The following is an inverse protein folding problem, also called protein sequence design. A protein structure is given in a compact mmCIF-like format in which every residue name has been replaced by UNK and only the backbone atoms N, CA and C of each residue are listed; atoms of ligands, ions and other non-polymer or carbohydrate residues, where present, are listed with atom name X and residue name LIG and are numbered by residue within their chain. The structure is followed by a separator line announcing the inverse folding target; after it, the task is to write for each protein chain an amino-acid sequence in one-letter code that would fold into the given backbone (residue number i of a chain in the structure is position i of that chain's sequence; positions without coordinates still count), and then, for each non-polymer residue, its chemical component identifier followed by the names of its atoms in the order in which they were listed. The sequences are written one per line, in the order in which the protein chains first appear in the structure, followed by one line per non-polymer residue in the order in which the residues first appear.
data_IF_647560046820
#
_entry.id   IF_647560046820
#
_cell.length_a   1.000
_cell.length_b   1.000
_cell.length_c   1.000
_cell.angle_alpha   90.00
_cell.angle_beta   90.00
_cell.angle_gamma   90.00
#
_symmetry.space_group_name_H-M   'P 1'
#
loop_
_entity.id
_entity.type
_entity.pdbx_description
1 polymer ?
#
# COMPACT_ATOMS: atom_id res chain seq x y z
N UNK A 1 5.17 14.40 26.26
CA UNK A 1 4.02 13.54 25.32
C UNK A 1 4.74 12.40 25.40
N UNK A 2 3.73 10.95 24.94
CA UNK A 2 3.95 9.47 25.07
C UNK A 2 4.70 9.51 23.50
N UNK A 3 6.03 9.14 22.96
CA UNK A 3 6.32 8.93 21.86
C UNK A 3 5.76 8.05 21.21
N UNK A 4 4.92 7.31 21.28
CA UNK A 4 4.09 6.58 20.96
C UNK A 4 2.84 6.99 19.98
N UNK A 5 2.56 8.55 20.50
CA UNK A 5 1.67 9.56 20.30
C UNK A 5 2.34 9.64 18.66
N UNK A 6 3.48 9.73 18.81
CA UNK A 6 4.31 10.54 17.23
C UNK A 6 4.00 9.28 16.01
N UNK A 7 4.71 8.11 16.79
CA UNK A 7 5.05 7.43 15.95
C UNK A 7 3.66 6.74 15.45
N UNK A 8 2.31 6.54 16.08
CA UNK A 8 1.05 6.32 15.34
C UNK A 8 0.71 7.38 14.64
N UNK A 9 0.99 8.37 15.07
CA UNK A 9 0.97 9.68 13.95
C UNK A 9 1.46 9.57 12.57
N UNK A 10 2.98 8.92 12.84
CA UNK A 10 3.14 8.55 11.73
C UNK A 10 2.86 7.41 10.43
N UNK A 11 2.59 6.66 11.31
CA UNK A 11 1.89 5.27 10.21
C UNK A 11 0.75 5.59 9.97
N UNK A 12 0.28 6.38 10.75
CA UNK A 12 -1.54 6.70 9.63
C UNK A 12 -1.17 7.87 9.07
N UNK A 13 -0.33 8.07 8.13
CA UNK A 13 -0.28 9.52 7.88
C UNK A 13 -0.29 10.71 8.00
N UNK A 14 -0.75 11.03 9.36
CA UNK A 14 -1.35 11.73 10.34
C UNK A 14 0.02 13.28 9.93
N UNK A 15 0.21 13.51 9.06
CA UNK A 15 0.91 14.56 8.62
C UNK A 15 1.29 16.04 9.59
N UNK A 16 0.42 16.62 9.39
CA UNK A 16 0.25 17.88 10.08
C UNK A 16 0.73 17.72 12.28
N UNK A 17 -0.07 16.59 12.64
CA UNK A 17 -0.23 16.34 14.05
C UNK A 17 1.46 15.83 14.39
N UNK A 18 2.49 14.99 13.63
CA UNK A 18 3.68 14.71 13.41
C UNK A 18 4.28 16.33 13.17
N UNK A 19 4.53 17.09 12.13
CA UNK A 19 5.12 18.40 12.29
C UNK A 19 4.76 19.28 13.26
N UNK A 20 3.90 19.28 13.38
CA UNK A 20 3.54 20.46 14.78
C UNK A 20 4.53 19.61 16.15
N UNK A 21 4.36 18.74 16.78
CA UNK A 21 4.74 17.76 17.47
C UNK A 21 6.70 17.95 17.18
N UNK A 22 6.98 17.67 16.10
CA UNK A 22 8.74 17.87 15.87
C UNK A 22 8.81 19.57 15.98
N UNK A 23 7.76 20.57 15.45
CA UNK A 23 8.69 21.77 15.74
C UNK A 23 8.95 22.19 16.92
N UNK A 24 7.95 21.71 17.85
CA UNK A 24 8.02 22.03 19.20
C UNK A 24 9.42 21.56 20.02
N UNK A 25 9.26 20.29 19.49
CA UNK A 25 10.46 19.20 19.72
C UNK A 25 11.04 18.06 19.41
N UNK A 26 12.70 18.43 18.45
CA UNK A 26 12.82 17.58 17.53
C UNK A 26 13.23 16.24 18.18
N UNK A 27 13.82 16.52 19.66
CA UNK A 27 13.87 15.27 20.18
C UNK A 27 12.91 13.72 19.98
N UNK A 28 12.13 13.89 19.88
CA UNK A 28 11.09 12.72 19.38
C UNK A 28 11.38 11.94 17.87
N UNK A 29 11.97 12.60 17.08
CA UNK A 29 13.08 11.74 16.07
C UNK A 29 13.83 10.97 16.65
N UNK A 30 14.33 11.01 17.94
CA UNK A 30 15.20 9.94 18.54
C UNK A 30 14.53 8.99 19.30
N UNK A 31 13.02 9.02 19.72
CA UNK A 31 12.40 8.57 20.45
C UNK A 31 11.54 7.36 19.83
N UNK A 32 11.45 6.27 20.18
CA UNK A 32 11.49 4.75 19.59
C UNK A 32 9.81 4.56 20.56
N UNK A 33 9.11 3.77 19.78
CA UNK A 33 7.91 3.11 20.39
C UNK A 33 6.96 1.92 19.54
N UNK A 34 6.50 1.28 20.21
CA UNK A 34 6.20 0.11 19.70
C UNK A 34 5.04 0.60 18.84
N UNK A 35 4.76 0.07 17.77
CA UNK A 35 3.35 0.40 17.03
C UNK A 35 3.35 -1.04 15.98
N UNK A 36 2.23 -0.85 15.35
CA UNK A 36 1.86 -2.21 14.50
C UNK A 36 1.81 -1.76 12.76
N UNK A 37 2.20 -2.15 12.11
CA UNK A 37 2.10 -2.17 10.53
C UNK A 37 0.60 -2.57 10.11
N UNK A 38 0.66 -2.70 9.15
CA UNK A 38 -0.87 -3.04 8.22
C UNK A 38 -1.49 -4.21 8.49
N UNK A 39 -0.67 -5.40 9.04
CA UNK A 39 -0.81 -6.66 9.08
C UNK A 39 -1.07 -7.08 10.42
N UNK A 40 -0.95 -6.05 11.42
CA UNK A 40 -0.83 -6.29 12.75
C UNK A 40 0.33 -6.47 13.78
N UNK A 41 1.68 -6.86 13.18
CA UNK A 41 2.94 -7.07 13.51
C UNK A 41 3.52 -5.78 14.08
N UNK A 42 4.34 -5.86 15.22
CA UNK A 42 4.83 -4.68 16.08
C UNK A 42 6.26 -4.77 15.75
N UNK A 43 6.26 -3.44 15.59
CA UNK A 43 7.75 -3.12 15.62
C UNK A 43 8.35 -1.68 16.48
N UNK A 44 9.33 -1.83 17.06
CA UNK A 44 9.72 -0.90 17.67
C UNK A 44 10.70 0.37 17.12
N UNK A 45 10.28 1.40 16.46
CA UNK A 45 10.70 2.63 15.68
C UNK A 45 10.53 3.84 16.07
N UNK A 46 11.77 4.84 15.30
CA UNK A 46 11.30 6.24 15.29
C UNK A 46 10.17 6.67 14.35
N UNK A 47 9.90 8.04 14.80
CA UNK A 47 8.88 8.66 13.56
C UNK A 47 9.41 8.38 11.92
N UNK A 48 10.73 8.50 12.06
CA UNK A 48 11.05 8.75 10.59
C UNK A 48 10.81 6.99 10.01
N UNK A 49 11.63 6.24 11.08
CA UNK A 49 11.08 5.18 10.23
C UNK A 49 10.14 4.05 10.02
N UNK A 50 8.98 4.55 11.35
CA UNK A 50 7.34 4.56 10.55
C UNK A 50 6.96 4.47 9.68
N UNK A 51 7.64 6.71 9.50
CA UNK A 51 7.28 6.97 8.22
C UNK A 51 7.87 6.42 6.96
N UNK A 52 9.12 5.69 6.71
CA UNK A 52 9.17 4.61 5.75
C UNK A 52 8.79 3.89 5.79
N UNK A 53 8.30 2.62 7.09
CA UNK A 53 7.80 1.70 7.19
C UNK A 53 6.69 1.76 6.02
N UNK A 54 5.98 2.67 6.05
CA UNK A 54 4.26 3.24 5.34
C UNK A 54 4.51 3.96 4.09
N UNK A 55 5.63 3.70 3.75
CA UNK A 55 6.02 4.82 2.35
C UNK A 55 5.14 6.48 1.97
N UNK A 56 5.84 6.72 3.04
CA UNK A 56 5.22 8.19 3.17
C UNK A 56 6.69 8.86 3.53
N UNK A 57 7.32 8.71 1.98
CA UNK A 57 8.26 9.89 2.19
C UNK A 57 8.44 11.11 1.85
N UNK A 58 7.22 11.83 1.88
CA UNK A 58 6.88 13.22 1.90
C UNK A 58 7.00 13.37 3.70
N UNK A 59 6.42 12.76 4.19
CA UNK A 59 6.50 13.04 5.67
C UNK A 59 7.78 12.84 6.19
N UNK A 60 8.67 11.99 5.58
CA UNK A 60 10.25 11.47 5.84
C UNK A 60 10.95 13.01 5.11
N UNK A 61 10.78 13.20 4.11
CA UNK A 61 11.32 14.46 3.60
C UNK A 61 11.28 15.91 4.95
N UNK A 62 9.87 16.11 5.01
CA UNK A 62 9.79 17.19 5.97
C UNK A 62 10.34 16.92 7.47
N UNK A 63 10.44 15.74 7.93
CA UNK A 63 11.82 15.35 9.11
C UNK A 63 12.78 16.02 8.98
N UNK A 64 13.26 15.79 7.61
CA UNK A 64 14.74 16.57 7.55
C UNK A 64 15.09 18.17 8.22
N UNK A 65 14.26 18.90 8.41
CA UNK A 65 14.18 20.01 9.05
C UNK A 65 14.37 19.93 10.77
N UNK A 66 13.48 18.68 11.17
CA UNK A 66 13.63 17.92 12.62
C UNK A 66 14.98 17.71 13.01
N UNK A 67 15.60 16.90 11.75
CA UNK A 67 17.14 16.50 11.74
C UNK A 67 18.15 17.91 12.40
N UNK A 68 17.74 18.33 11.18
CA UNK A 68 18.62 19.94 11.32
C UNK A 68 18.51 20.87 12.08
N UNK A 69 17.79 20.61 13.36
CA UNK A 69 17.51 20.75 14.68
C UNK A 69 18.12 20.43 15.83
N UNK A 70 18.72 19.00 15.59
CA UNK A 70 18.80 18.12 16.41
C UNK A 70 20.66 18.52 16.79
N UNK A 71 20.96 18.56 17.62
CA UNK A 71 22.24 19.28 18.36
C UNK A 71 22.77 18.41 19.44
N UNK A 72 21.80 17.12 20.04
CA UNK A 72 22.21 16.57 20.95
C UNK A 72 21.39 15.27 20.78
N UNK A 73 21.46 13.91 21.37
CA UNK A 73 21.14 12.70 21.37
C UNK A 73 20.40 13.18 22.80
N UNK A 74 19.57 11.79 23.58
CA UNK A 74 18.29 11.88 24.87
C UNK A 74 19.44 12.03 25.71
N UNK A 75 21.28 11.98 25.62
CA UNK A 75 21.76 11.89 27.11
C UNK A 75 22.23 12.86 27.17
N UNK A 76 22.15 14.35 26.40
CA UNK A 76 22.74 15.47 26.04
C UNK A 76 24.03 15.25 25.24
N UNK A 77 24.55 14.12 24.68
CA UNK A 77 25.44 14.19 24.03
C UNK A 77 25.30 14.85 22.98
N UNK A 78 26.43 15.52 22.47
CA UNK A 78 26.31 16.33 20.60
C UNK A 78 26.54 15.18 19.58
N UNK A 79 25.38 15.50 18.56
CA UNK A 79 25.31 14.68 17.63
C UNK A 79 25.04 15.13 16.16
N UNK A 80 25.43 14.81 15.09
CA UNK A 80 25.14 15.20 13.65
C UNK A 80 23.41 14.62 13.37
N UNK A 81 22.62 15.43 13.79
CA UNK A 81 21.60 15.43 12.92
C UNK A 81 21.02 14.68 11.42
N UNK A 82 22.08 15.21 10.95
CA UNK A 82 21.53 15.37 9.25
C UNK A 82 22.52 13.28 9.53
N UNK A 83 23.33 13.25 9.70
CA UNK A 83 24.42 11.45 10.48
C UNK A 83 23.21 11.40 11.12
N UNK A 84 22.17 11.36 11.78
CA UNK A 84 21.24 10.44 12.50
C UNK A 84 20.14 10.06 11.67
N UNK A 85 19.92 10.87 11.15
CA UNK A 85 18.71 10.85 9.78
C UNK A 85 19.25 9.47 8.98
N UNK A 86 20.34 9.66 8.69
CA UNK A 86 20.81 8.46 7.96
C UNK A 86 21.15 7.20 8.18
N UNK A 87 21.21 7.11 9.50
CA UNK A 87 21.68 5.95 10.27
C UNK A 87 20.17 5.49 10.65
N UNK A 88 19.22 6.32 10.49
CA UNK A 88 18.11 5.34 11.01
C UNK A 88 17.42 4.62 9.57
N UNK A 89 17.45 5.90 8.71
CA UNK A 89 17.06 5.30 7.07
C UNK A 89 17.88 3.49 6.93
N UNK A 90 19.41 3.82 6.81
CA UNK A 90 20.28 2.67 6.55
C UNK A 90 19.90 1.24 7.84
N UNK A 91 19.37 1.83 8.89
CA UNK A 91 18.37 0.83 9.55
C UNK A 91 17.31 0.10 9.65
N UNK A 92 16.36 0.49 8.98
CA UNK A 92 15.53 0.25 8.63
C UNK A 92 15.40 -0.88 7.13
N UNK A 93 16.11 -0.20 6.68
CA UNK A 93 16.25 -0.88 5.46
C UNK A 93 16.80 -2.11 5.48
N UNK A 94 18.04 -2.16 6.14
CA UNK A 94 18.95 -3.36 6.43
C UNK A 94 18.37 -4.00 7.02
N UNK A 95 16.90 -3.88 8.25
CA UNK A 95 16.30 -4.87 9.05
C UNK A 95 15.53 -5.58 8.09
N UNK A 96 14.42 -4.29 7.44
CA UNK A 96 13.54 -4.89 6.16
C UNK A 96 14.04 -5.84 5.38
N UNK A 97 15.13 -5.74 4.84
CA UNK A 97 15.66 -6.56 3.58
C UNK A 97 16.35 -7.83 4.10
N UNK A 98 17.12 -7.80 5.43
CA UNK A 98 17.34 -9.29 6.33
C UNK A 98 16.10 -9.73 6.61
N UNK A 99 15.02 -9.43 6.86
CA UNK A 99 13.59 -10.14 6.60
C UNK A 99 13.54 -10.35 5.62
N UNK A 100 13.44 -10.15 4.36
CA UNK A 100 13.04 -10.40 3.48
C UNK A 100 14.00 -11.72 2.77
N UNK A 101 15.58 -11.56 3.14
CA UNK A 101 16.36 -12.85 2.43
C UNK A 101 17.13 -12.86 3.36
N UNK A 102 16.71 -14.13 4.99
CA UNK A 102 17.34 -14.48 5.52
C UNK A 102 18.65 -15.07 6.07
N UNK A 103 18.26 -15.84 4.64
CA UNK A 103 19.73 -16.76 4.43
C UNK A 103 20.96 -15.88 3.49
N UNK A 104 20.49 -14.75 3.13
CA UNK A 104 21.29 -13.80 2.17
C UNK A 104 22.22 -13.07 2.87
N UNK A 105 23.91 -13.12 3.15
CA UNK A 105 24.53 -12.34 3.65
C UNK A 105 24.26 -10.82 2.83
N UNK A 106 23.58 -9.97 3.74
CA UNK A 106 23.56 -8.24 3.23
C UNK A 106 24.76 -7.92 3.40
N UNK A 107 25.30 -7.87 2.12
CA UNK A 107 26.88 -6.65 2.29
C UNK A 107 26.19 -5.57 3.01
N UNK A 108 27.35 -5.40 4.08
CA UNK A 108 26.56 -4.08 4.43
C UNK A 108 27.72 -2.90 4.13
N UNK A 109 26.94 -2.29 2.98
CA UNK A 109 27.45 -1.30 1.85
C UNK A 109 27.26 0.33 3.22
N UNK A 110 27.98 0.81 3.12
CA UNK A 110 28.03 2.15 3.34
C UNK A 110 27.12 3.24 2.70
N UNK A 111 26.98 3.15 1.12
CA UNK A 111 26.22 3.67 0.36
C UNK A 111 24.93 2.74 0.47
N UNK A 112 23.70 4.31 1.05
CA UNK A 112 22.46 4.20 1.14
C UNK A 112 21.37 3.66 0.11
N UNK A 113 22.17 4.01 -1.08
CA UNK A 113 21.07 3.87 -2.55
C UNK A 113 21.58 2.24 -2.78
N UNK A 114 22.91 1.69 -2.76
CA UNK A 114 23.15 0.12 -3.09
C UNK A 114 21.92 -0.35 -2.05
N UNK A 115 21.77 -0.07 -0.82
CA UNK A 115 21.03 -0.79 0.23
C UNK A 115 19.66 -0.70 -0.48
N UNK A 116 19.16 0.34 -0.75
CA UNK A 116 17.64 0.41 -1.03
C UNK A 116 17.18 0.18 -2.26
N UNK A 117 18.63 0.03 -3.54
CA UNK A 117 18.31 -0.73 -4.84
C UNK A 117 17.92 -2.43 -4.20
N UNK A 118 19.24 -2.67 -3.68
CA UNK A 118 18.71 -4.27 -2.78
C UNK A 118 17.25 -4.41 -2.02
N UNK A 119 16.85 -4.04 -1.86
CA UNK A 119 16.02 -3.78 -1.08
C UNK A 119 14.72 -3.65 -2.07
N UNK A 120 14.44 -3.09 -2.81
CA UNK A 120 13.96 -2.70 -4.35
C UNK A 120 13.69 -4.36 -4.81
N UNK A 121 14.96 -4.57 -5.13
CA UNK A 121 14.70 -6.06 -5.39
C UNK A 121 14.02 -7.79 -5.02
N UNK A 122 14.50 -7.29 -3.63
CA UNK A 122 13.81 -7.92 -2.88
C UNK A 122 12.81 -8.07 -2.49
N UNK A 123 11.67 -6.83 -2.39
CA UNK A 123 10.48 -6.60 -2.51
C UNK A 123 10.11 -6.94 -3.54
N UNK A 124 10.76 -6.80 -5.24
CA UNK A 124 9.92 -7.32 -6.34
C UNK A 124 10.03 -9.08 -6.73
N UNK A 125 10.90 -9.99 -5.92
CA UNK A 125 11.30 -10.77 -5.63
C UNK A 125 9.80 -11.63 -4.72
N UNK A 126 9.58 -10.72 -3.29
CA UNK A 126 8.58 -10.95 -2.67
C UNK A 126 7.34 -10.83 -2.98
N UNK A 127 7.24 -10.32 -4.11
CA UNK A 127 5.50 -9.95 -4.92
C UNK A 127 4.80 -11.54 -4.60
N UNK A 128 3.60 -11.66 -4.27
CA UNK A 128 2.97 -12.27 -3.88
C UNK A 128 2.29 -13.20 -5.08
N UNK A 129 2.11 -14.28 -5.48
CA UNK A 129 1.61 -14.87 -6.51
C UNK A 129 0.38 -15.09 -6.61
N UNK A 130 -0.51 -14.25 -7.17
CA UNK A 130 -2.01 -14.27 -7.56
C UNK A 130 -2.36 -15.39 -8.63
N UNK A 131 -1.60 -15.88 -9.03
CA UNK A 131 -1.79 -16.74 -10.68
C UNK A 131 -2.89 -17.95 -9.99
N UNK A 132 -2.50 -18.78 -8.92
CA UNK A 132 -3.35 -19.56 -8.62
C UNK A 132 -4.81 -19.01 -8.63
N UNK A 133 -4.64 -18.23 -7.81
CA UNK A 133 -6.08 -17.96 -7.27
C UNK A 133 -6.95 -17.10 -8.37
N UNK A 134 -6.28 -16.63 -9.49
CA UNK A 134 -6.46 -15.65 -11.04
C UNK A 134 -7.46 -16.86 -11.52
N UNK A 135 -6.31 -18.16 -12.60
CA UNK A 135 -6.71 -19.23 -12.68
C UNK A 135 -7.77 -20.23 -11.83
N UNK A 136 -8.34 -19.82 -10.91
CA UNK A 136 -9.23 -20.29 -10.13
C UNK A 136 -10.36 -19.73 -10.32
N UNK A 137 -10.72 -18.53 -10.14
CA UNK A 137 -11.64 -17.27 -10.73
C UNK A 137 -12.01 -17.55 -12.67
N UNK A 138 -10.91 -17.33 -13.36
CA UNK A 138 -11.13 -17.75 -14.35
C UNK A 138 -11.97 -19.11 -14.90
N UNK A 139 -11.77 -19.68 -13.91
CA UNK A 139 -12.62 -21.50 -14.23
C UNK A 139 -13.49 -21.76 -13.49
N UNK A 140 -13.95 -20.71 -12.36
CA UNK A 140 -15.04 -20.69 -11.53
C UNK A 140 -16.52 -21.02 -12.44
N UNK A 141 -17.46 -21.55 -11.99
CA UNK A 141 -19.05 -21.41 -12.86
C UNK A 141 -19.57 -19.90 -12.14
N UNK A 142 -20.55 -20.33 -12.75
CA UNK A 142 -21.71 -18.74 -13.11
C UNK A 142 -21.88 -19.26 -11.48
N UNK A 143 -22.81 -20.32 -10.75
CA UNK A 143 -23.37 -20.20 -9.39
C UNK A 143 -22.24 -20.11 -8.53
N UNK A 144 -20.84 -20.29 -8.74
CA UNK A 144 -19.77 -20.07 -7.75
C UNK A 144 -19.57 -18.29 -8.05
N UNK A 145 -19.13 -17.82 -9.07
CA UNK A 145 -19.49 -16.49 -8.70
C UNK A 145 -20.28 -15.60 -8.45
N UNK A 146 -21.66 -16.39 -8.85
CA UNK A 146 -22.92 -15.59 -8.17
C UNK A 146 -22.67 -16.09 -6.40
N UNK A 147 -22.35 -16.65 -5.80
CA UNK A 147 -22.09 -16.07 -4.33
C UNK A 147 -20.86 -15.23 -4.05
N UNK A 148 -20.17 -14.50 -4.52
CA UNK A 148 -18.69 -14.00 -4.22
C UNK A 148 -19.66 -12.73 -4.95
N UNK A 149 -20.71 -12.51 -5.84
CA UNK A 149 -20.78 -11.26 -6.37
C UNK A 149 -22.45 -10.93 -5.82
N UNK A 150 -23.06 -11.98 -4.70
CA UNK A 150 -23.56 -11.56 -4.06
C UNK A 150 -23.14 -10.60 -2.54
N UNK A 151 -22.21 -11.02 -2.34
CA UNK A 151 -21.40 -10.47 -1.21
C UNK A 151 -20.82 -9.04 -1.90
N UNK A 152 -20.34 -9.10 -2.56
CA UNK A 152 -19.52 -7.47 -3.41
C UNK A 152 -20.92 -6.86 -3.78
N UNK A 153 -21.79 -7.67 -3.71
CA UNK A 153 -23.04 -6.05 -3.88
C UNK A 153 -23.53 -5.82 -2.81
N UNK A 154 -23.73 -6.34 -1.26
CA UNK A 154 -24.43 -6.15 -0.33
C UNK A 154 -23.89 -5.06 0.10
N UNK A 155 -24.57 -3.91 0.34
CA UNK A 155 -24.44 -2.60 0.62
C UNK A 155 -24.33 -2.11 2.22
N UNK A 156 -25.73 -2.80 2.73
CA UNK A 156 -25.88 -2.42 4.05
C UNK A 156 -25.05 -3.26 5.44
N UNK A 157 -24.34 -3.02 6.28
CA UNK A 157 -23.21 -3.76 6.99
C UNK A 157 -24.02 -4.46 7.64
N UNK A 158 -25.14 -5.17 8.31
CA UNK A 158 -26.02 -5.37 8.58
C UNK A 158 -26.18 -6.94 7.81
N UNK A 159 -26.66 -6.08 6.56
CA UNK A 159 -26.51 -7.36 5.16
C UNK A 159 -25.71 -8.05 5.20
N UNK A 160 -24.35 -7.17 5.03
CA UNK A 160 -23.09 -7.79 4.64
C UNK A 160 -22.72 -9.05 5.51
N UNK A 161 -22.55 -9.05 6.78
CA UNK A 161 -22.43 -9.36 7.89
C UNK A 161 -23.33 -11.48 7.97
N UNK A 162 -24.41 -11.38 7.51
CA UNK A 162 -25.30 -12.32 7.30
C UNK A 162 -25.09 -13.07 5.53
N UNK A 163 -25.09 -12.58 4.82
CA UNK A 163 -24.17 -13.03 3.34
C UNK A 163 -22.94 -13.25 3.87
N UNK A 164 -21.93 -12.85 4.31
CA UNK A 164 -20.54 -13.47 4.41
C UNK A 164 -20.86 -14.85 5.49
N UNK A 165 -21.36 -14.61 6.18
CA UNK A 165 -21.61 -16.41 7.31
C UNK A 165 -22.52 -17.01 6.42
N UNK A 166 -23.57 -16.78 5.38
CA UNK A 166 -24.16 -17.70 4.46
C UNK A 166 -23.52 -18.10 3.71
N UNK A 167 -22.50 -17.19 2.81
CA UNK A 167 -21.96 -17.75 1.45
C UNK A 167 -20.20 -18.45 2.45
N UNK A 168 -20.08 -18.40 3.45
CA UNK A 168 -18.89 -18.76 4.44
C UNK A 168 -17.72 -17.94 3.62
N UNK A 169 -17.58 -16.70 3.19
CA UNK A 169 -16.90 -16.08 3.20
C UNK A 169 -16.53 -15.54 4.49
N UNK A 170 -14.67 -15.40 4.55
CA UNK A 170 -14.05 -14.99 5.72
C UNK A 170 -12.89 -14.74 5.47
N UNK A 171 -12.47 -13.84 6.79
CA UNK A 171 -10.62 -13.20 6.35
C UNK A 171 -9.84 -14.56 6.49
N UNK A 172 -9.89 -15.69 7.30
CA UNK A 172 -9.22 -16.82 7.53
C UNK A 172 -9.64 -18.23 6.67
N UNK A 173 -9.84 -19.19 6.76
CA UNK A 173 -9.79 -20.49 6.18
C UNK A 173 -10.43 -21.43 7.48
N UNK A 174 -11.61 -21.88 7.53
CA UNK A 174 -11.72 -22.87 8.28
C UNK A 174 -10.65 -23.81 8.36
N UNK A 175 -10.86 -24.77 9.28
CA UNK A 175 -9.76 -26.21 10.06
C UNK A 175 -9.77 -27.15 8.99
N UNK A 176 -11.08 -27.67 8.67
CA UNK A 176 -11.78 -28.52 7.39
C UNK A 176 -11.47 -28.41 6.14
N UNK A 177 -11.35 -26.57 5.62
CA UNK A 177 -11.05 -26.25 4.53
C UNK A 177 -9.09 -26.05 4.43
N UNK A 178 -8.54 -25.75 5.52
CA UNK A 178 -7.51 -26.01 5.83
C UNK A 178 -6.20 -27.70 5.01
N UNK A 179 -7.22 -28.85 5.48
CA UNK A 179 -7.41 -29.81 5.28
C UNK A 179 -7.25 -30.52 3.86
N UNK A 180 -7.93 -29.56 3.09
CA UNK A 180 -8.36 -29.96 1.66
C UNK A 180 -7.04 -29.39 0.47
N UNK A 181 -6.95 -30.37 -0.28
CA UNK A 181 -5.97 -29.64 -1.17
C UNK A 181 -6.87 -28.60 -2.29
N UNK A 182 -5.90 -27.80 -2.72
CA UNK A 182 -6.06 -26.56 -3.50
C UNK A 182 -7.26 -26.69 -4.46
N UNK A 183 -7.27 -27.80 -5.69
CA UNK A 183 -8.43 -28.11 -6.45
C UNK A 183 -9.96 -28.61 -5.72
N UNK A 184 -9.61 -29.38 -4.07
CA UNK A 184 -11.14 -29.97 -3.82
C UNK A 184 -11.89 -28.64 -2.92
N UNK A 185 -10.96 -27.32 -2.90
CA UNK A 185 -11.59 -25.98 -2.28
C UNK A 185 -12.76 -24.98 -3.63
N UNK A 186 -13.65 -25.06 -2.70
CA UNK A 186 -14.57 -24.16 -3.62
C UNK A 186 -14.51 -23.12 -3.88
N UNK A 187 -14.95 -21.90 -4.94
CA UNK A 187 -13.99 -20.45 -5.31
C UNK A 187 -14.20 -19.76 -3.56
N UNK A 188 -15.33 -19.56 -3.13
CA UNK A 188 -15.38 -19.26 -1.77
C UNK A 188 -13.89 -20.08 -0.70
N UNK A 189 -13.84 -20.71 -0.59
CA UNK A 189 -12.84 -21.28 0.22
C UNK A 189 -11.19 -21.28 -0.60
N UNK A 190 -11.53 -20.68 -1.88
CA UNK A 190 -10.35 -20.47 -2.47
C UNK A 190 -9.53 -18.77 -2.38
N UNK A 191 -10.82 -18.30 -1.85
CA UNK A 191 -10.59 -16.84 -1.79
C UNK A 191 -10.41 -16.55 -0.55
N UNK A 192 -11.03 -17.31 0.45
CA UNK A 192 -10.20 -17.13 2.12
C UNK A 192 -9.00 -17.30 2.47
N UNK A 193 -8.51 -18.96 1.44
CA UNK A 193 -6.93 -18.80 1.49
C UNK A 193 -6.12 -18.16 1.10
N UNK A 194 -7.02 -17.38 -0.27
CA UNK A 194 -5.43 -16.35 -0.48
C UNK A 194 -5.96 -15.26 0.47
N UNK A 195 -7.20 -14.94 1.15
CA UNK A 195 -6.95 -13.46 2.06
C UNK A 195 -5.96 -14.15 3.60
N UNK A 196 -5.63 -15.40 4.03
CA UNK A 196 -4.99 -15.76 4.86
C UNK A 196 -3.86 -15.60 4.28
N UNK A 197 -3.29 -16.36 3.59
CA UNK A 197 -1.47 -16.74 3.03
C UNK A 197 -1.17 -15.51 2.06
N UNK A 198 -2.50 -14.51 2.08
CA UNK A 198 -1.67 -13.03 1.84
C UNK A 198 -1.29 -12.09 2.98
N UNK A 199 -2.26 -12.23 4.06
CA UNK A 199 -1.89 -11.44 5.04
C UNK A 199 -0.74 -12.50 6.08
N UNK A 200 -0.36 -13.58 5.76
CA UNK A 200 1.05 -14.63 5.99
C UNK A 200 2.24 -13.92 5.46
N UNK A 201 2.01 -14.01 4.31
CA UNK A 201 3.38 -13.26 3.22
C UNK A 201 3.71 -11.95 3.69
N UNK A 202 2.77 -11.13 3.91
CA UNK A 202 2.97 -9.64 4.23
C UNK A 202 3.81 -9.68 5.87
N UNK A 203 3.01 -10.66 6.69
CA UNK A 203 4.50 -10.52 8.33
C UNK A 203 5.49 -10.26 7.98
N UNK A 204 6.38 -10.87 7.11
CA UNK A 204 7.83 -10.83 7.33
C UNK A 204 7.80 -9.44 6.50
N UNK A 205 7.16 -8.50 6.12
CA UNK A 205 7.40 -7.48 5.61
C UNK A 205 7.31 -6.00 6.96
N UNK A 206 8.78 -5.36 6.91
CA UNK A 206 9.20 -4.19 7.93
C UNK A 206 8.53 -3.01 7.08
N UNK A 207 8.95 -2.94 5.94
CA UNK A 207 8.53 -1.58 4.71
C UNK A 207 7.49 -2.31 4.15
N UNK A 208 6.50 -1.28 3.93
CA UNK A 208 4.76 -1.72 2.88
C UNK A 208 5.60 -2.41 1.03
N UNK A 209 5.28 -3.29 0.90
CA UNK A 209 5.61 -3.71 -0.68
C UNK A 209 4.53 -3.21 -1.33
N UNK A 210 4.89 -2.55 -2.28
CA UNK A 210 3.66 -2.12 -3.39
C UNK A 210 3.38 -3.26 -4.50
N UNK A 211 4.40 -3.81 -4.74
CA UNK A 211 4.59 -4.99 -5.74
C UNK A 211 3.31 -6.03 -5.49
N UNK A 212 3.33 -5.86 -4.35
CA UNK A 212 1.99 -6.92 -4.55
C UNK A 212 0.61 -6.43 -5.02
N UNK A 213 -0.08 -4.78 -5.07
CA UNK A 213 -1.04 -4.34 -6.04
C UNK A 213 -0.31 -4.69 -7.50
N UNK A 214 0.90 -3.82 -7.03
CA UNK A 214 1.12 -3.81 -9.40
C UNK A 214 0.94 -5.58 -9.59
N UNK A 215 1.32 -5.93 -9.04
CA UNK A 215 1.04 -7.86 -9.43
C UNK A 215 -0.37 -7.94 -9.67
N UNK A 216 -0.77 -7.49 -8.89
CA UNK A 216 -2.90 -7.89 -8.48
C UNK A 216 -2.64 -6.93 -10.16
N UNK A 217 -2.61 -5.58 -9.97
CA UNK A 217 -3.44 -4.95 -11.18
C UNK A 217 -2.98 -5.75 -12.89
N UNK A 218 -1.58 -6.07 -12.94
CA UNK A 218 -0.93 -6.96 -13.70
C UNK A 218 -1.67 -7.91 -14.53
N UNK A 219 -1.99 -9.03 -13.16
CA UNK A 219 -3.15 -10.19 -13.34
C UNK A 219 -4.67 -9.28 -14.38
N UNK A 220 -4.83 -8.59 -13.71
CA UNK A 220 -6.21 -7.65 -14.33
C UNK A 220 -5.76 -6.78 -15.43
N UNK A 221 -5.04 -6.13 -15.72
CA UNK A 221 -4.79 -5.77 -17.18
C UNK A 221 -4.42 -6.96 -18.22
N UNK A 222 -3.69 -7.83 -17.73
CA UNK A 222 -3.11 -8.90 -18.91
C UNK A 222 -4.18 -9.80 -19.15
N UNK A 223 -5.68 -9.98 -18.03
CA UNK A 223 -6.64 -10.67 -18.19
C UNK A 223 -7.18 -10.30 -19.47
N UNK A 224 -7.61 -8.83 -19.03
CA UNK A 224 -8.61 -8.12 -19.60
C UNK A 224 -8.83 -6.93 -20.93
N UNK A 225 -7.06 -6.65 -20.95
CA UNK A 225 -6.82 -6.01 -21.98
C UNK A 225 -7.30 -5.86 -23.10
N UNK A 226 -7.78 -6.65 -23.51
CA UNK A 226 -8.75 -7.09 -25.02
C UNK A 226 -10.02 -6.92 -24.90
N UNK A 227 -10.63 -6.96 -23.92
CA UNK A 227 -11.92 -6.60 -23.69
C UNK A 227 -12.45 -5.20 -23.45
N UNK A 228 -13.25 -4.54 -24.23
CA UNK A 228 -13.38 -3.33 -24.16
C UNK A 228 -13.82 -2.39 -25.63
N UNK A 229 -13.21 -2.81 -27.09
CA UNK A 229 -12.82 -1.72 -27.96
C UNK A 229 -14.32 -1.71 -28.94
N UNK A 230 -14.85 -2.58 -28.31
CA UNK A 230 -16.38 -2.39 -29.47
C UNK A 230 -17.78 -2.10 -28.67
N UNK A 231 -17.88 -1.38 -27.57
CA UNK A 231 -18.75 -1.51 -26.60
C UNK A 231 -20.11 -2.47 -26.31
N UNK A 232 -19.61 -4.02 -26.55
CA UNK A 232 -20.11 -4.77 -26.33
C UNK A 232 -19.97 -5.05 -24.74
N UNK A 233 -21.46 -5.03 -24.47
CA UNK A 233 -21.61 -6.17 -22.71
C UNK A 233 -20.35 -6.86 -22.44
N UNK A 234 -19.43 -6.87 -21.57
CA UNK A 234 -18.46 -7.85 -21.17
C UNK A 234 -19.46 -8.94 -20.57
N UNK A 235 -19.12 -10.18 -21.44
CA UNK A 235 -19.30 -11.37 -20.87
C UNK A 235 -19.03 -12.26 -19.79
N UNK A 236 -17.93 -11.46 -19.34
CA UNK A 236 -16.66 -12.17 -18.34
C UNK A 236 -16.98 -11.28 -16.94
N UNK A 237 -17.90 -9.96 -17.30
CA UNK A 237 -17.88 -9.19 -16.23
C UNK A 237 -18.02 -9.20 -14.49
N UNK A 238 -18.72 -10.63 -14.18
CA UNK A 238 -18.37 -11.35 -12.98
C UNK A 238 -17.05 -11.74 -12.68
N UNK A 239 -16.07 -12.04 -13.30
CA UNK A 239 -14.69 -13.09 -13.16
C UNK A 239 -14.22 -11.45 -12.96
N UNK A 240 -13.73 -10.61 -14.00
CA UNK A 240 -13.44 -9.27 -13.84
C UNK A 240 -13.45 -8.45 -12.80
N UNK A 241 -14.82 -8.56 -12.24
CA UNK A 241 -15.28 -7.85 -11.01
C UNK A 241 -14.96 -8.29 -9.79
N UNK A 242 -14.75 -10.10 -9.95
CA UNK A 242 -14.18 -11.05 -8.43
C UNK A 242 -12.26 -10.58 -8.69
N UNK A 243 -11.85 -10.76 -9.10
CA UNK A 243 -10.53 -10.58 -9.68
C UNK A 243 -10.37 -9.61 -9.15
N UNK A 244 -11.01 -8.30 -9.33
CA UNK A 244 -10.78 -6.31 -9.15
C UNK A 244 -10.85 -6.71 -7.46
N UNK A 245 -12.12 -7.24 -7.30
CA UNK A 245 -12.43 -6.55 -5.57
C UNK A 245 -12.26 -7.66 -4.75
N UNK A 246 -11.43 -8.74 -4.87
CA UNK A 246 -11.40 -10.04 -4.18
C UNK A 246 -9.89 -10.02 -3.66
N UNK A 247 -8.91 -9.67 -5.00
CA UNK A 247 -7.64 -9.80 -5.19
C UNK A 247 -6.67 -8.14 -5.13
N UNK A 248 -6.95 -7.30 -6.05
CA UNK A 248 -6.58 -6.02 -5.94
C UNK A 248 -6.96 -5.49 -4.87
N UNK A 249 -8.49 -5.78 -4.75
CA UNK A 249 -8.94 -4.96 -3.64
C UNK A 249 -8.67 -4.92 -1.70
N UNK A 250 -8.09 -6.52 -1.98
CA UNK A 250 -7.46 -7.09 -0.85
C UNK A 250 -6.18 -6.56 -0.72
N UNK A 251 -5.32 -6.75 -1.55
CA UNK A 251 -4.13 -5.49 -1.75
C UNK A 251 -4.31 -4.25 -1.03
N UNK A 252 -4.77 -3.44 -1.55
CA UNK A 252 -4.98 -2.39 -1.40
C UNK A 252 -5.84 -1.73 0.59
N UNK A 253 -6.64 -2.86 0.42
CA UNK A 253 -7.08 -3.16 2.53
C UNK A 253 -6.07 -2.97 3.15
N UNK A 254 -5.17 -4.11 2.36
CA UNK A 254 -3.61 -4.26 3.26
C UNK A 254 -2.81 -3.56 3.36
N UNK A 255 -2.92 -2.33 2.07
CA UNK A 255 -1.56 -1.19 2.02
C UNK A 255 -1.91 -0.53 3.37
N UNK A 256 -0.29 0.15 3.35
CA UNK A 256 -0.07 1.40 4.47
C UNK A 256 -1.42 2.52 4.43
N UNK A 257 -1.36 2.97 5.67
CA UNK A 257 -2.94 4.21 5.38
C UNK A 257 -2.29 5.15 4.29
N UNK A 258 -1.06 6.15 4.14
CA UNK A 258 -0.50 6.65 3.36
C UNK A 258 -0.52 5.80 1.87
N UNK A 259 -0.42 5.29 1.83
CA UNK A 259 -0.54 4.20 0.21
C UNK A 259 -2.39 4.00 -0.05
N UNK A 260 -3.29 4.34 0.96
CA UNK A 260 -4.78 4.27 1.11
C UNK A 260 -4.57 5.85 0.76
N UNK A 261 -4.58 6.58 1.43
CA UNK A 261 -4.73 8.01 0.50
C UNK A 261 -4.35 8.25 -0.50
N UNK A 262 -3.81 8.19 -1.28
CA UNK A 262 -2.82 8.10 -2.33
C UNK A 262 -4.06 7.35 -3.42
N UNK A 263 -4.26 6.29 -2.57
CA UNK A 263 -4.85 5.95 -3.47
C UNK A 263 -6.52 6.51 -3.28
N UNK A 264 -6.82 7.07 -2.42
CA UNK A 264 -8.14 7.56 -2.34
C UNK A 264 -8.43 9.01 -2.65
N UNK A 265 -6.83 9.95 -3.26
CA UNK A 265 -6.79 10.79 -3.62
C UNK A 265 -6.50 10.92 -5.39
N UNK A 266 -5.90 9.66 -6.08
CA UNK A 266 -6.14 9.09 -6.99
C UNK A 266 -4.88 9.42 -7.44
N UNK A 267 -3.81 8.35 -8.07
CA UNK A 267 -2.76 8.27 -8.43
C UNK A 267 -2.45 9.29 -9.36
N UNK A 268 -3.03 9.03 -10.75
CA UNK A 268 -3.30 10.17 -11.21
C UNK A 268 -2.72 11.52 -11.03
N UNK A 269 -3.62 11.91 -10.63
CA UNK A 269 -3.25 13.19 -9.86
C UNK A 269 -2.24 13.56 -9.40
N UNK A 270 -1.71 12.46 -8.61
CA UNK A 270 -0.03 12.71 -7.76
C UNK A 270 1.40 12.95 -9.26
N UNK A 271 0.94 11.81 -10.01
CA UNK A 271 1.87 11.51 -10.83
C UNK A 271 1.82 12.45 -12.10
N UNK A 272 0.76 12.85 -12.74
CA UNK A 272 0.75 13.21 -13.97
C UNK A 272 -0.10 14.22 -13.92
N UNK A 273 -1.15 14.72 -12.72
CA UNK A 273 -1.67 16.30 -12.95
C UNK A 273 -0.01 17.34 -12.01
N UNK A 274 0.42 16.49 -11.08
CA UNK A 274 1.50 16.89 -10.11
C UNK A 274 0.56 17.79 -8.57
N UNK A 275 -0.19 17.32 -8.50
CA UNK A 275 -0.99 17.55 -7.59
C UNK A 275 -0.49 17.34 -6.21
N UNK A 276 -0.86 18.60 -5.23
CA UNK A 276 -0.36 18.28 -4.04
C UNK A 276 -1.12 17.00 -3.15
N UNK A 277 -0.35 16.88 -2.09
CA UNK A 277 -1.34 15.59 -1.50
C UNK A 277 -2.05 16.44 -0.72
N UNK A 278 -3.36 15.76 -0.82
CA UNK A 278 -4.48 16.35 0.16
C UNK A 278 -5.00 15.30 1.35
N UNK A 279 -4.25 14.13 1.21
CA UNK A 279 -4.11 12.84 2.16
C UNK A 279 -5.48 12.60 2.54
N UNK A 280 -6.55 12.26 2.08
CA UNK A 280 -8.22 12.00 2.55
C UNK A 280 -8.03 11.19 3.31
N UNK A 281 -8.65 10.97 4.73
CA UNK A 281 -9.33 10.09 5.50
C UNK A 281 -9.95 9.03 5.36
N UNK A 282 -11.07 9.35 3.97
CA UNK A 282 -12.06 8.70 3.00
C UNK A 282 -12.31 8.92 1.76
N UNK A 283 -12.63 8.58 0.78
CA UNK A 283 -12.86 8.78 -0.16
C UNK A 283 -14.49 9.92 -0.24
N UNK A 284 -14.08 11.13 -1.04
CA UNK A 284 -15.11 11.85 -1.52
C UNK A 284 -16.28 11.96 -1.81
N UNK A 285 -17.08 11.82 -0.87
CA UNK A 285 -18.74 11.13 -1.01
C UNK A 285 -19.24 11.58 -1.93
N UNK A 286 -19.41 13.15 -2.66
CA UNK A 286 -20.02 13.60 -3.30
C UNK A 286 -19.65 13.33 -4.79
N UNK A 287 -18.35 12.67 -4.61
CA UNK A 287 -18.21 12.16 -6.06
C UNK A 287 -18.37 10.90 -6.28
N UNK A 288 -18.42 10.14 -5.29
CA UNK A 288 -18.66 8.24 -5.20
C UNK A 288 -19.94 8.53 -5.60
N UNK A 289 -21.11 9.06 -5.22
CA UNK A 289 -21.99 8.95 -5.15
C UNK A 289 -23.27 9.00 -6.38
N UNK A 290 -22.34 9.68 -7.43
CA UNK A 290 -22.61 9.84 -8.74
C UNK A 290 -22.40 8.25 -9.83
N UNK A 291 -20.87 7.82 -9.65
CA UNK A 291 -20.41 7.32 -10.35
C UNK A 291 -19.79 6.12 -10.17
N UNK A 292 -19.51 5.75 -8.94
CA UNK A 292 -18.43 4.82 -8.54
C UNK A 292 -19.00 4.04 -7.07
N UNK A 293 -19.55 2.19 -7.76
CA UNK A 293 -19.52 1.89 -6.30
C UNK A 293 -18.26 1.50 -5.31
N UNK A 294 -18.18 2.73 -4.56
CA UNK A 294 -17.61 2.15 -3.42
C UNK A 294 -17.93 1.71 -2.57
N UNK A 295 -18.06 -0.01 -2.18
CA UNK A 295 -18.16 -0.74 -0.94
C UNK A 295 -17.99 -0.38 -0.39
N UNK A 296 -18.02 0.12 0.60
CA UNK A 296 -17.68 -0.37 2.66
C UNK A 296 -17.99 -2.29 2.48
N UNK A 297 -17.16 -2.70 2.44
CA UNK A 297 -17.48 -4.22 3.31
C UNK A 297 -17.22 -4.14 4.74
N UNK A 298 -18.27 -3.83 5.79
CA UNK A 298 -17.66 -3.72 6.74
C UNK A 298 -17.71 -5.06 7.41
N UNK A 299 -17.66 -6.23 7.18
CA UNK A 299 -17.16 -7.45 7.93
C UNK A 299 -15.53 -7.50 7.49
N UNK A 300 -14.98 -6.36 6.29
CA UNK A 300 -13.37 -6.79 6.11
C UNK A 300 -12.79 -5.46 6.66
N UNK A 301 -13.24 -4.16 7.54
CA UNK A 301 -12.95 -2.89 7.93
C UNK A 301 -12.27 -2.42 6.39
N UNK A 302 -12.66 -1.26 6.17
CA UNK A 302 -12.19 -0.34 5.05
C UNK A 302 -12.52 -0.58 3.53
N UNK A 303 -12.60 0.21 2.41
CA UNK A 303 -12.77 0.33 1.39
C UNK A 303 -11.98 -0.31 0.52
N UNK A 304 -12.51 -0.83 -0.73
CA UNK A 304 -11.46 -1.36 -1.72
C UNK A 304 -12.54 -0.75 -3.37
N UNK A 305 -11.90 -0.66 -3.90
CA UNK A 305 -12.47 -0.57 -5.40
C UNK A 305 -13.26 -2.04 -5.49
N UNK A 306 -14.41 -2.48 -6.28
CA UNK A 306 -15.38 -3.34 -6.46
C UNK A 306 -15.99 -3.60 -7.78
N UNK A 307 -15.45 -3.10 -8.73
CA UNK A 307 -16.02 -3.00 -10.14
C UNK A 307 -14.82 -2.57 -11.11
N UNK A 308 -14.76 -3.66 -12.19
CA UNK A 308 -14.34 -3.68 -13.06
C UNK A 308 -14.42 -2.95 -14.21
N UNK A 309 -15.60 -2.53 -14.60
CA UNK A 309 -16.46 -1.92 -15.63
C UNK A 309 -15.60 -0.40 -15.23
N UNK A 310 -15.71 -0.12 -14.05
CA UNK A 310 -15.42 1.11 -13.46
C UNK A 310 -14.31 1.25 -14.22
N UNK A 311 -13.55 0.56 -14.16
CA UNK A 311 -11.62 0.81 -15.24
C UNK A 311 -12.14 1.88 -16.60
N UNK A 312 -13.61 1.66 -17.46
CA UNK A 312 -13.81 1.97 -18.43
C UNK A 312 -15.01 3.36 -17.64
N UNK A 313 -15.40 3.19 -16.87
CA UNK A 313 -15.96 4.33 -15.83
C UNK A 313 -15.09 5.37 -15.38
N UNK A 314 -15.97 6.51 -15.48
CA UNK A 314 -15.15 7.90 -15.03
C UNK A 314 -14.41 8.23 -13.64
N UNK A 315 -14.26 7.57 -12.80
CA UNK A 315 -13.41 8.10 -11.57
C UNK A 315 -12.76 6.52 -11.26
N UNK A 316 -12.24 6.17 -12.49
CA UNK A 316 -11.16 5.04 -12.49
C UNK A 316 -10.29 5.77 -13.23
N UNK A 317 -10.93 6.75 -13.96
CA UNK A 317 -9.69 8.06 -14.05
C UNK A 317 -9.78 8.52 -13.06
N UNK A 318 -8.33 8.38 -12.29
CA UNK A 318 -8.69 8.77 -10.70
C UNK A 318 -8.88 9.99 -9.83
N UNK A 319 -9.82 10.29 -10.34
CA UNK A 319 -10.61 11.58 -10.83
C UNK A 319 -10.58 12.35 -11.92
N UNK A 320 -11.38 12.79 -12.83
CA UNK A 320 -11.54 13.66 -13.86
C UNK A 320 -13.27 14.04 -13.91
N UNK A 321 -13.59 14.95 -13.87
CA UNK A 321 -14.73 15.65 -14.69
C UNK A 321 -13.91 17.00 -15.50
N UNK A 322 -14.41 17.17 -16.38
CA UNK A 322 -15.75 17.31 -17.76
C UNK A 322 -15.58 17.56 -18.73
N UNK A 323 -16.31 17.42 -19.51
CA UNK A 323 -16.61 18.13 -20.88
C UNK A 323 -16.03 17.67 -21.54
N UNK A 324 -16.71 16.29 -22.58
CA UNK A 324 -16.81 16.49 -23.80
C UNK A 324 -16.02 15.66 -25.23
N UNK A 325 -14.93 15.61 -24.51
CA UNK A 325 -13.59 14.47 -25.42
C UNK A 325 -13.08 13.63 -26.14
N UNK A 326 -14.10 13.37 -26.50
CA UNK A 326 -13.76 11.45 -27.71
C UNK A 326 -11.81 11.81 -27.50
N UNK A 327 -11.62 11.53 -26.95
CA UNK A 327 -9.81 11.51 -27.13
C UNK A 327 -9.37 10.05 -26.70
N UNK A 328 -8.19 9.62 -27.19
CA UNK A 328 -7.57 8.15 -27.36
C UNK A 328 -7.32 8.10 -26.34
N UNK A 329 -7.21 7.02 -25.68
CA UNK A 329 -6.50 5.85 -24.89
C UNK A 329 -6.15 6.52 -23.06
N UNK A 330 -6.66 5.42 -22.43
CA UNK A 330 -6.08 5.80 -20.70
C UNK A 330 -4.56 4.77 -20.44
N UNK A 331 -3.93 5.52 -19.55
CA UNK A 331 -2.98 4.75 -19.89
C UNK A 331 -3.69 3.68 -18.33
N UNK A 332 -2.61 2.13 -18.46
CA UNK A 332 -3.07 1.44 -17.52
C UNK A 332 -3.23 1.59 -16.32
N UNK A 333 -3.87 1.29 -14.94
CA UNK A 333 -3.91 1.79 -13.95
C UNK A 333 -2.22 1.16 -12.78
N UNK A 334 -1.76 -0.13 -13.78
CA UNK A 334 -0.66 -0.58 -13.29
C UNK A 334 0.52 0.67 -13.34
N UNK A 335 0.26 1.64 -15.03
CA UNK A 335 1.46 2.16 -15.18
C UNK A 335 1.53 3.47 -14.33
N UNK A 336 0.50 3.85 -13.67
CA UNK A 336 -0.01 5.13 -13.41
C UNK A 336 0.44 4.72 -11.72
N UNK A 337 0.38 3.30 -10.85
CA UNK A 337 0.74 3.30 -9.68
C UNK A 337 2.13 3.11 -9.42
N UNK A 338 2.84 2.25 -10.84
CA UNK A 338 4.09 2.37 -11.20
C UNK A 338 4.79 3.25 -10.95
N UNK A 339 4.46 4.54 -11.81
CA UNK A 339 4.47 6.04 -12.04
C UNK A 339 5.01 6.69 -10.09
N UNK A 340 3.83 6.34 -9.66
CA UNK A 340 3.72 6.65 -7.98
C UNK A 340 5.40 6.07 -7.29
N UNK A 341 5.37 4.90 -7.32
CA UNK A 341 6.04 4.37 -6.98
C UNK A 341 7.66 4.48 -7.07
N UNK A 342 7.72 4.88 -8.07
CA UNK A 342 9.33 4.97 -8.73
C UNK A 342 9.42 6.64 -8.23
N UNK A 343 8.70 7.59 -8.32
CA UNK A 343 8.88 9.06 -8.23
C UNK A 343 8.59 9.01 -6.00
N UNK A 344 8.33 7.98 -5.61
CA UNK A 344 8.65 7.51 -4.24
C UNK A 344 9.84 7.30 -4.01
N UNK A 345 10.54 6.40 -4.54
CA UNK A 345 11.79 5.62 -4.47
C UNK A 345 12.56 6.40 -5.19
N UNK A 346 12.32 7.73 -6.19
CA UNK A 346 13.30 8.53 -6.24
C UNK A 346 13.58 10.05 -5.37
N UNK A 347 12.17 9.95 -4.79
CA UNK A 347 12.82 11.28 -3.26
C UNK A 347 13.08 10.73 -2.52
N UNK A 348 12.83 9.37 -2.45
CA UNK A 348 13.71 8.82 -1.05
C UNK A 348 15.16 8.98 -1.41
N UNK A 349 15.71 8.43 -2.28
CA UNK A 349 17.50 8.35 -2.92
C UNK A 349 17.78 9.73 -2.88
N UNK A 350 17.12 10.63 -3.35
CA UNK A 350 17.33 12.06 -3.34
C UNK A 350 17.18 13.15 -1.94
N UNK A 351 16.68 12.37 -1.12
CA UNK A 351 16.82 12.51 0.42
C UNK A 351 17.54 12.03 0.94
N UNK A 352 18.74 10.94 0.15
CA UNK A 352 19.84 10.60 1.19
C UNK A 352 21.15 10.98 0.29
N UNK A 353 21.13 11.22 -0.91
CA UNK A 353 22.19 11.88 -1.48
C UNK A 353 22.55 13.40 -1.18
N UNK A 354 21.39 14.16 -0.82
CA UNK A 354 21.46 15.41 -0.53
C UNK A 354 22.59 15.77 1.21
N UNK A 355 22.05 15.04 1.44
CA UNK A 355 22.64 15.04 3.25
C UNK A 355 23.91 14.12 2.81
N UNK A 356 24.80 14.23 2.41
CA UNK A 356 26.42 13.52 2.07
C UNK A 356 27.03 14.55 1.42
N UNK A 357 25.91 15.70 0.63
CA UNK A 357 27.38 16.69 0.37
C UNK A 357 27.46 17.61 1.57
N UNK A 358 26.45 17.96 2.49
CA UNK A 358 26.63 18.71 3.51
C UNK A 358 27.76 18.51 4.19
N UNK A 359 28.04 17.09 4.45
CA UNK A 359 29.51 16.50 5.51
C UNK A 359 30.68 17.36 4.71
N UNK A 360 30.77 17.21 3.53
CA UNK A 360 32.49 17.58 2.69
C UNK A 360 33.09 19.04 3.06
N UNK A 361 31.73 20.17 3.62
CA UNK A 361 32.56 21.63 2.99
C UNK A 361 32.88 21.79 4.80
N UNK A 362 33.00 21.41 5.81
CA UNK A 362 33.13 22.19 7.24
C UNK A 362 34.83 21.65 7.71
N UNK A 363 35.24 20.48 6.79
CA UNK A 363 36.97 20.29 7.10
C UNK A 363 37.87 20.70 6.63
N UNK A 364 37.93 22.34 5.87
CA UNK A 364 38.97 22.84 5.91
C UNK A 364 38.24 24.49 6.50
N UNK A 365 38.91 24.43 7.77
CA UNK A 365 39.62 25.97 8.37
C UNK A 365 40.82 25.50 9.05
#
# INVERSE_FOLDING_TARGET
MDPVFVVDAAILGKKDIVMNILRADPSYLLKKAKVKNSVGVEYDVTPLQAAIMTTDIQMAEKMKRGFERLTADLNDQPIDGIAEMHRQIKDIYLKSLRSLQPDTQVSESDDISVIIGAHNQAQEANAFDFKPYVEAILAASQAELDVVMQLINTKPSEEAAQVAASTGVSVTQTDEARAKSFDELTLVEKLNRFREEFVLHMQNEIIFNPNHILKSLEHNGTTWGKVGKDGVTDPEYKKRTVIFSQLVGWAQRKAAEPVKQDIRQGTWYLTEEKELHKRPARFDLDWSAHFFNIVRNPPFDDVSLVHSASTEGWGFKFALRGIGARGPFCAPSSRCFQNLCRAKTTSLENLCSRAGECGHQTAVA
#
